data_IF_408410298740
#
_entry.id   IF_408410298740
#
_cell.length_a   1.000
_cell.length_b   1.000
_cell.length_c   1.000
_cell.angle_alpha   90.00
_cell.angle_beta   90.00
_cell.angle_gamma   90.00
#
_symmetry.space_group_name_H-M   'P 1'
#
loop_
_entity.id
_entity.type
_entity.pdbx_description
1 polymer ?
#
# COMPACT_ATOMS: atom_id res chain seq x y z
N UNK A 1 12.98 3.55 20.10
CA UNK A 1 13.24 3.10 18.75
C UNK A 1 11.98 1.47 18.69
N UNK A 2 11.54 1.12 17.41
CA UNK A 2 10.77 -0.08 17.29
C UNK A 2 11.67 -1.28 17.14
N UNK A 3 11.05 -2.65 17.50
CA UNK A 3 11.85 -3.91 17.68
C UNK A 3 12.67 -4.40 16.73
N UNK A 4 11.65 -3.88 15.58
CA UNK A 4 11.52 -4.20 14.09
C UNK A 4 13.05 -3.88 13.73
N UNK A 5 13.38 -2.26 13.85
CA UNK A 5 14.09 -1.64 13.63
C UNK A 5 15.56 -1.86 14.82
N UNK A 6 14.70 -2.38 15.32
CA UNK A 6 16.66 -2.92 16.73
C UNK A 6 17.10 -3.90 16.00
N UNK A 7 16.12 -5.09 15.61
CA UNK A 7 16.99 -6.21 14.96
C UNK A 7 17.45 -6.45 13.73
N UNK A 8 16.93 -5.07 12.64
CA UNK A 8 17.71 -4.94 11.44
C UNK A 8 19.09 -4.20 11.87
N UNK A 9 19.13 -3.30 12.93
CA UNK A 9 20.23 -2.60 13.21
C UNK A 9 21.15 -3.61 13.39
N UNK A 10 21.14 -4.53 14.72
CA UNK A 10 21.81 -5.53 15.41
C UNK A 10 22.39 -6.26 14.05
N UNK A 11 22.12 -6.39 12.53
CA UNK A 11 22.90 -7.22 11.81
C UNK A 11 23.18 -6.11 10.97
N UNK A 12 23.52 -4.93 11.20
CA UNK A 12 24.10 -3.34 10.25
C UNK A 12 24.49 -3.89 8.75
N UNK A 13 25.97 -4.86 9.55
CA UNK A 13 26.93 -5.25 8.69
C UNK A 13 26.69 -6.51 7.43
N UNK A 14 24.76 -6.50 7.50
CA UNK A 14 24.55 -7.42 6.21
C UNK A 14 23.83 -6.06 5.31
N UNK A 15 23.83 -4.57 5.72
CA UNK A 15 23.34 -4.06 4.50
C UNK A 15 24.34 -3.21 3.99
N UNK A 16 24.34 -2.88 3.23
CA UNK A 16 25.35 -2.18 1.63
C UNK A 16 24.77 -1.00 0.41
N UNK A 17 25.40 -0.09 0.03
CA UNK A 17 25.43 0.42 -0.80
C UNK A 17 23.61 1.15 -0.36
N UNK A 18 23.12 1.39 -1.92
CA UNK A 18 21.51 1.72 -2.24
C UNK A 18 20.44 0.75 -1.45
N UNK A 19 20.06 1.02 -0.03
CA UNK A 19 18.92 0.08 0.75
C UNK A 19 17.35 0.54 0.42
N UNK A 20 16.48 0.27 -0.34
CA UNK A 20 15.33 0.23 0.28
C UNK A 20 14.52 -0.20 1.46
N UNK A 21 14.18 0.43 1.72
CA UNK A 21 13.17 0.24 3.17
C UNK A 21 11.77 0.45 3.00
N UNK A 22 11.28 -0.75 3.00
CA UNK A 22 9.51 -0.76 2.40
C UNK A 22 9.09 -0.95 3.57
N UNK A 23 7.91 0.29 4.05
CA UNK A 23 6.75 0.10 5.20
C UNK A 23 7.51 -0.17 6.28
N UNK A 24 9.09 1.47 6.56
CA UNK A 24 10.04 1.20 7.42
C UNK A 24 8.65 1.82 8.69
N UNK A 25 8.81 1.29 10.45
CA UNK A 25 8.37 2.16 11.19
C UNK A 25 9.11 3.60 11.10
N UNK A 26 8.26 4.64 11.71
CA UNK A 26 8.40 5.91 12.05
C UNK A 26 9.22 6.40 13.40
N UNK A 27 10.47 5.88 13.13
CA UNK A 27 11.46 5.89 14.26
C UNK A 27 12.78 6.60 14.28
N UNK A 28 14.03 6.14 14.66
CA UNK A 28 15.02 6.79 14.48
C UNK A 28 16.18 5.89 13.42
N UNK A 29 15.31 4.89 13.04
CA UNK A 29 16.29 4.29 12.20
C UNK A 29 16.78 4.87 11.05
N UNK A 30 16.75 5.53 10.27
CA UNK A 30 16.98 6.24 8.98
C UNK A 30 18.33 7.08 9.32
N UNK A 31 18.56 7.65 10.84
CA UNK A 31 19.17 8.27 11.65
C UNK A 31 20.42 7.63 12.19
N UNK A 32 20.14 5.90 12.36
CA UNK A 32 21.55 4.98 13.24
C UNK A 32 21.88 4.70 12.11
N UNK A 33 20.94 4.28 10.33
CA UNK A 33 21.74 3.73 9.56
C UNK A 33 22.79 4.36 8.86
N UNK A 34 22.73 6.00 9.87
CA UNK A 34 23.85 6.67 9.14
C UNK A 34 24.24 6.61 7.50
N UNK A 35 25.33 7.62 7.29
CA UNK A 35 25.68 7.99 6.02
C UNK A 35 26.78 6.97 4.63
N UNK A 36 26.75 5.73 5.67
CA UNK A 36 27.66 4.50 5.12
C UNK A 36 26.51 4.00 3.92
N UNK A 37 24.77 4.00 4.38
CA UNK A 37 23.74 3.48 3.59
C UNK A 37 23.11 4.33 3.25
N UNK A 38 22.96 4.36 1.82
CA UNK A 38 22.27 5.13 1.09
C UNK A 38 20.95 4.93 0.77
N UNK A 39 20.02 4.84 2.19
CA UNK A 39 18.76 4.52 2.63
C UNK A 39 17.67 5.41 1.81
N UNK A 40 16.61 4.78 1.25
CA UNK A 40 15.29 5.11 0.67
C UNK A 40 14.09 4.54 1.41
N UNK A 41 13.06 5.25 1.67
CA UNK A 41 11.92 4.90 1.71
C UNK A 41 10.66 4.35 1.10
N UNK A 42 10.26 3.54 0.99
CA UNK A 42 8.80 3.47 0.02
C UNK A 42 7.53 3.29 1.04
N UNK A 43 6.61 3.78 1.29
CA UNK A 43 5.66 3.74 1.72
C UNK A 43 3.94 4.22 1.02
N UNK A 44 3.36 3.73 2.00
CA UNK A 44 2.21 3.19 0.90
C UNK A 44 0.96 4.50 2.15
N UNK A 45 1.81 4.60 3.24
CA UNK A 45 0.69 5.28 4.52
C UNK A 45 0.74 6.61 4.24
N UNK A 46 0.34 7.89 4.08
CA UNK A 46 0.50 9.12 3.72
C UNK A 46 0.98 9.82 4.83
N UNK A 47 0.82 9.35 6.64
CA UNK A 47 1.39 9.75 7.70
C UNK A 47 2.94 9.38 7.65
N UNK A 48 3.02 8.03 7.51
CA UNK A 48 4.36 7.43 7.29
C UNK A 48 5.38 8.62 6.07
N UNK A 49 4.53 9.05 5.48
CA UNK A 49 5.32 9.72 4.13
C UNK A 49 5.60 11.24 4.98
N UNK A 50 4.42 11.85 4.99
CA UNK A 50 4.80 12.81 5.82
C UNK A 50 6.10 12.67 7.15
N UNK A 51 5.83 12.20 7.49
CA UNK A 51 6.85 11.71 8.77
C UNK A 51 8.06 11.81 8.29
N UNK A 52 8.59 10.89 7.32
CA UNK A 52 9.68 10.68 6.49
C UNK A 52 10.05 11.93 5.71
N UNK A 53 9.41 12.75 5.33
CA UNK A 53 9.50 13.86 4.63
C UNK A 53 10.25 14.86 5.72
N UNK A 54 9.22 15.18 6.97
CA UNK A 54 9.45 16.38 7.67
C UNK A 54 10.90 15.88 8.37
N UNK A 55 11.39 14.48 7.79
CA UNK A 55 13.00 14.42 8.63
C UNK A 55 13.63 14.45 7.30
N UNK A 56 13.52 14.98 6.21
CA UNK A 56 14.19 14.93 4.69
C UNK A 56 14.62 14.08 3.92
N UNK A 57 14.12 12.71 4.65
CA UNK A 57 14.70 11.57 4.14
C UNK A 57 14.25 11.21 2.62
N UNK A 58 14.61 10.53 1.78
CA UNK A 58 14.45 9.86 0.62
C UNK A 58 13.08 9.13 0.84
N UNK A 59 12.19 10.04 0.54
CA UNK A 59 10.73 8.73 0.66
C UNK A 59 9.49 8.90 -1.04
N UNK A 60 9.20 7.75 -1.27
CA UNK A 60 8.45 7.65 -1.83
C UNK A 60 6.77 6.89 -1.49
N UNK A 61 6.00 7.97 -1.65
CA UNK A 61 4.87 7.69 -1.62
C UNK A 61 3.55 7.17 -2.54
N UNK A 62 3.02 5.93 -2.60
CA UNK A 62 2.64 5.77 -3.87
C UNK A 62 2.40 3.66 -3.65
N UNK A 63 1.67 3.31 -4.47
CA UNK A 63 0.95 1.35 -4.87
C UNK A 63 2.31 1.45 -5.70
N UNK A 64 3.07 1.59 -6.43
CA UNK A 64 4.14 1.11 -7.19
C UNK A 64 5.71 1.31 -6.53
N UNK A 65 6.25 0.85 -7.13
CA UNK A 65 8.10 0.55 -6.76
C UNK A 65 7.96 1.90 -7.47
N UNK A 66 9.31 2.58 -6.49
CA UNK A 66 9.75 4.01 -7.04
C UNK A 66 11.26 3.59 -7.10
N UNK A 67 10.42 4.69 -8.95
CA UNK A 67 12.18 4.96 -9.91
C UNK A 67 13.35 4.95 -9.30
N UNK A 68 14.24 3.96 -9.66
CA UNK A 68 15.62 4.26 -9.06
C UNK A 68 16.67 2.89 -9.27
N UNK A 69 17.53 3.05 -8.83
CA UNK A 69 18.40 1.28 -8.32
C UNK A 69 18.37 1.26 -7.59
N UNK A 70 18.18 -0.02 -6.47
CA UNK A 70 18.61 -0.44 -5.34
C UNK A 70 19.60 -1.80 -5.38
N UNK A 71 20.43 -1.87 -4.50
CA UNK A 71 21.12 -2.97 -4.39
C UNK A 71 20.39 -3.87 -3.43
N UNK A 72 20.38 -3.51 -2.89
CA UNK A 72 19.00 -3.89 -1.81
C UNK A 72 17.92 -3.70 -1.02
N UNK A 73 16.80 -4.53 -0.31
CA UNK A 73 15.52 -3.86 -0.21
C UNK A 73 15.22 -4.76 1.32
N UNK A 74 14.66 -3.93 2.32
CA UNK A 74 14.01 -4.31 3.61
C UNK A 74 12.79 -4.43 3.80
N UNK A 75 12.00 -5.33 3.87
CA UNK A 75 10.39 -5.20 4.48
C UNK A 75 10.24 -5.46 4.99
N UNK A 76 9.45 -4.10 5.93
CA UNK A 76 8.95 -4.90 6.91
C UNK A 76 7.69 -5.01 6.54
N UNK A 77 7.06 -6.62 7.42
CA UNK A 77 6.71 -7.64 6.94
C UNK A 77 4.95 -6.65 7.55
N UNK A 78 3.96 -6.57 6.18
CA UNK A 78 2.52 -5.75 6.65
C UNK A 78 1.71 -6.68 6.92
N UNK A 79 0.89 -6.44 7.24
CA UNK A 79 -0.68 -6.87 7.87
C UNK A 79 -0.97 -8.22 6.54
N UNK A 80 -1.13 -7.89 5.73
CA UNK A 80 -2.00 -8.78 4.74
C UNK A 80 -0.63 -9.42 3.90
N UNK A 81 -1.09 -10.75 3.84
CA UNK A 81 -0.16 -11.37 3.10
C UNK A 81 -0.35 -11.39 1.82
N UNK A 82 -1.57 -10.74 0.82
CA UNK A 82 -1.31 -10.84 -0.75
C UNK A 82 -0.73 -9.59 -0.88
N UNK A 83 -0.83 -7.88 0.30
CA UNK A 83 0.43 -7.42 0.05
C UNK A 83 1.77 -7.76 -0.06
N UNK A 84 2.00 -8.59 0.80
CA UNK A 84 3.67 -8.66 1.28
C UNK A 84 3.79 -9.93 -0.25
N UNK A 85 2.95 -10.87 -0.73
CA UNK A 85 3.83 -11.11 -1.94
C UNK A 85 3.64 -10.83 -3.29
N UNK A 86 2.93 -9.04 -3.33
CA UNK A 86 2.93 -7.95 -4.03
C UNK A 86 4.20 -7.58 -4.19
N UNK A 87 4.92 -7.39 -2.99
CA UNK A 87 6.08 -6.78 -2.23
C UNK A 87 7.27 -7.42 -2.75
N UNK A 88 7.12 -8.57 -2.48
CA UNK A 88 8.42 -9.57 -2.52
C UNK A 88 8.43 -9.90 -4.19
N UNK A 89 7.52 -9.94 -5.25
CA UNK A 89 8.00 -10.15 -6.25
C UNK A 89 7.76 -9.35 -7.00
N UNK A 90 7.79 -7.98 -7.10
CA UNK A 90 7.97 -6.56 -7.34
C UNK A 90 9.26 -6.23 -7.03
N UNK A 91 9.76 -6.60 -5.83
CA UNK A 91 10.95 -6.21 -5.64
C UNK A 91 12.12 -7.13 -6.20
N UNK A 92 11.73 -8.35 -6.66
CA UNK A 92 12.96 -9.32 -6.65
C UNK A 92 12.14 -9.72 -8.41
N UNK A 93 11.71 -8.58 -9.11
CA UNK A 93 11.43 -8.41 -10.33
C UNK A 93 12.64 -7.63 -10.88
N UNK A 94 13.28 -6.07 -9.90
CA UNK A 94 13.48 -5.47 -9.87
C UNK A 94 14.67 -5.42 -9.42
N UNK A 95 15.59 -6.16 -8.86
CA UNK A 95 17.15 -6.78 -7.86
C UNK A 95 17.69 -7.54 -8.99
N UNK A 96 19.06 -7.26 -9.42
CA UNK A 96 19.66 -8.80 -9.74
C UNK A 96 20.27 -9.75 -9.16
N UNK A 97 19.98 -10.66 -9.78
CA UNK A 97 20.44 -11.99 -9.21
C UNK A 97 21.66 -12.59 -8.19
N UNK A 98 21.56 -12.22 -7.08
CA UNK A 98 22.44 -12.48 -6.06
C UNK A 98 22.48 -11.45 -4.62
N UNK A 99 21.18 -10.30 -5.39
CA UNK A 99 20.64 -9.40 -4.49
C UNK A 99 20.29 -10.06 -3.29
N UNK A 100 20.73 -9.08 -2.06
CA UNK A 100 19.44 -9.43 -0.79
C UNK A 100 18.56 -9.05 -0.75
N UNK A 101 16.97 -9.66 -0.08
CA UNK A 101 16.20 -9.32 0.28
C UNK A 101 15.86 -9.64 1.58
N UNK A 102 15.63 -8.39 2.57
CA UNK A 102 15.33 -8.87 4.01
C UNK A 102 13.89 -8.76 4.60
N UNK A 103 13.20 -9.30 5.20
CA UNK A 103 11.74 -9.39 6.21
C UNK A 103 12.45 -9.33 7.32
N UNK A 104 11.25 -8.12 8.18
CA UNK A 104 11.65 -8.14 9.28
C UNK A 104 10.14 -7.86 9.57
N UNK A 105 10.23 -8.80 10.98
CA UNK A 105 8.64 -8.68 11.39
C UNK A 105 8.51 -9.62 12.76
N UNK A 106 7.33 -9.40 13.92
CA UNK A 106 7.04 -9.98 15.14
C UNK A 106 7.02 -11.24 14.78
N UNK A 107 7.44 -12.08 16.00
CA UNK A 107 6.67 -13.89 15.66
C UNK A 107 4.80 -13.87 15.84
N UNK A 108 4.68 -13.02 17.19
CA UNK A 108 2.97 -12.76 16.57
C UNK A 108 2.45 -12.85 15.74
N UNK A 109 2.80 -11.83 14.73
CA UNK A 109 2.24 -11.19 13.79
C UNK A 109 2.74 -12.71 12.56
N UNK A 110 3.54 -13.12 12.82
CA UNK A 110 3.64 -14.34 11.25
C UNK A 110 4.61 -13.70 10.59
N UNK A 111 5.63 -13.49 11.27
CA UNK A 111 6.88 -13.67 10.18
C UNK A 111 7.37 -14.84 9.57
N UNK A 112 7.32 -15.93 10.40
CA UNK A 112 7.81 -17.33 10.21
C UNK A 112 7.13 -18.28 8.82
N UNK A 113 5.95 -17.61 8.56
CA UNK A 113 5.02 -17.91 7.91
C UNK A 113 4.80 -16.55 6.34
N UNK A 114 5.34 -15.71 7.10
CA UNK A 114 5.78 -14.51 6.15
C UNK A 114 6.89 -14.92 5.16
N UNK A 115 8.33 -15.47 6.13
CA UNK A 115 9.34 -15.90 5.45
C UNK A 115 9.15 -17.30 4.48
N UNK A 116 8.06 -18.11 4.71
CA UNK A 116 8.07 -18.95 3.95
C UNK A 116 7.56 -18.39 1.97
N UNK A 117 7.28 -17.15 1.87
CA UNK A 117 6.87 -16.55 0.52
C UNK A 117 8.03 -16.38 -0.53
N UNK A 118 9.44 -16.24 0.37
CA UNK A 118 10.89 -16.10 0.25
C UNK A 118 11.26 -17.26 -0.39
N UNK A 119 10.79 -18.36 -0.29
CA UNK A 119 11.33 -19.39 -0.73
C UNK A 119 11.38 -19.74 -2.44
N UNK A 120 10.42 -19.53 -3.23
CA UNK A 120 10.33 -19.20 -4.54
C UNK A 120 11.23 -18.56 -5.12
N UNK A 121 11.83 -17.76 -4.73
CA UNK A 121 13.25 -16.62 -5.25
C UNK A 121 14.27 -17.24 -4.91
N UNK A 122 14.45 -18.22 -3.54
CA UNK A 122 16.43 -17.94 -3.70
C UNK A 122 16.34 -18.97 -2.04
N UNK A 123 17.65 -18.34 -1.97
CA UNK A 123 17.78 -19.31 -0.17
C UNK A 123 17.70 -18.31 0.53
N UNK A 124 16.57 -18.94 1.51
CA UNK A 124 15.93 -18.20 2.69
C UNK A 124 16.98 -18.49 3.88
N UNK A 125 17.52 -17.36 4.88
CA UNK A 125 17.80 -17.88 5.94
C UNK A 125 17.87 -16.81 6.93
N UNK A 126 17.11 -17.05 8.05
CA UNK A 126 17.28 -16.55 9.54
C UNK A 126 18.59 -15.55 9.95
N UNK A 127 18.30 -14.43 9.83
CA UNK A 127 19.92 -14.36 10.66
C UNK A 127 19.58 -13.61 12.09
N UNK A 128 18.35 -13.32 12.24
CA UNK A 128 18.78 -12.44 13.89
C UNK A 128 17.07 -13.43 14.46
N UNK A 129 16.73 -13.05 15.72
CA UNK A 129 15.84 -13.38 16.28
C UNK A 129 15.88 -12.95 18.03
N UNK A 130 15.38 -11.55 18.44
CA UNK A 130 15.39 -10.40 19.50
C UNK A 130 14.17 -10.13 19.68
N UNK A 131 13.72 -9.09 20.76
CA UNK A 131 12.70 -8.46 21.20
C UNK A 131 11.14 -9.48 20.08
N UNK A 132 10.78 -10.73 20.42
CA UNK A 132 9.86 -10.55 19.51
C UNK A 132 9.53 -10.37 18.49
N UNK A 133 10.89 -9.90 17.27
CA UNK A 133 11.04 -9.77 15.97
C UNK A 133 11.84 -11.07 15.52
N UNK A 134 11.68 -11.24 14.47
CA UNK A 134 12.81 -12.18 13.48
C UNK A 134 13.50 -11.18 12.59
N UNK A 135 14.63 -11.39 11.58
CA UNK A 135 15.41 -11.08 10.47
C UNK A 135 15.26 -12.14 9.60
N UNK A 136 14.90 -12.24 8.37
CA UNK A 136 15.18 -13.19 7.65
C UNK A 136 15.87 -12.41 6.18
N UNK A 137 16.54 -13.36 5.70
CA UNK A 137 17.62 -12.92 4.61
C UNK A 137 16.87 -13.63 3.18
N UNK A 138 16.65 -13.53 1.90
CA UNK A 138 16.73 -14.11 0.77
C UNK A 138 17.61 -13.86 -0.19
N UNK A 139 18.65 -14.60 -0.77
CA UNK A 139 19.72 -14.14 -1.40
C UNK A 139 18.65 -14.33 -3.29
N UNK A 140 18.72 -13.57 -3.37
CA UNK A 140 17.66 -14.09 -4.82
C UNK A 140 18.57 -15.02 -6.13
N UNK A 141 18.09 -16.01 -6.48
CA UNK A 141 18.75 -17.03 -7.32
C UNK A 141 18.14 -17.07 -8.56
N UNK A 142 17.44 -16.28 -8.71
CA UNK A 142 16.41 -16.81 -9.90
C UNK A 142 15.94 -15.06 -10.78
N UNK A 143 15.31 -15.29 -12.21
CA UNK A 143 15.10 -14.04 -12.80
C UNK A 143 13.84 -14.07 -12.76
N UNK A 144 12.81 -12.61 -12.40
CA UNK A 144 11.71 -12.55 -11.82
C UNK A 144 11.21 -11.72 -12.93
N UNK A 145 9.72 -11.84 -13.79
CA UNK A 145 9.04 -11.37 -14.71
C UNK A 145 8.92 -10.07 -13.95
N UNK A 146 8.93 -9.06 -14.11
CA UNK A 146 8.00 -8.01 -13.99
C UNK A 146 6.06 -8.16 -14.39
N UNK A 147 5.31 -7.66 -13.25
CA UNK A 147 3.98 -7.89 -13.71
C UNK A 147 3.02 -6.71 -13.24
N UNK A 148 2.40 -5.99 -13.97
CA UNK A 148 1.67 -4.62 -13.96
C UNK A 148 0.96 -4.97 -12.56
N UNK A 149 0.92 -3.67 -12.04
CA UNK A 149 -0.01 -2.89 -10.90
C UNK A 149 -1.35 -3.98 -10.60
N UNK A 150 -1.65 -3.59 -12.12
CA UNK A 150 -3.04 -4.20 -13.12
C UNK A 150 -3.49 -5.25 -12.31
N UNK A 151 -2.51 -6.28 -12.67
CA UNK A 151 -2.43 -7.52 -12.68
C UNK A 151 -2.86 -8.32 -11.37
N UNK A 152 -2.22 -7.19 -10.39
CA UNK A 152 -2.35 -7.79 -8.86
C UNK A 152 -3.63 -7.09 -8.50
N UNK A 153 -4.93 -6.53 -8.66
CA UNK A 153 -5.72 -6.32 -8.63
C UNK A 153 -6.97 -7.52 -8.48
N UNK A 154 -7.52 -8.03 -7.59
CA UNK A 154 -8.96 -8.82 -7.23
C UNK A 154 -10.14 -7.28 -7.79
N UNK A 155 -10.85 -8.52 -8.83
CA UNK A 155 -12.17 -8.44 -8.96
C UNK A 155 -13.30 -8.78 -8.64
N UNK A 156 -14.24 -7.80 -8.14
CA UNK A 156 -15.95 -8.36 -7.97
C UNK A 156 -16.72 -8.03 -8.17
N UNK A 157 -18.32 -8.25 -7.94
CA UNK A 157 -18.84 -7.39 -8.80
C UNK A 157 -19.76 -6.86 -7.46
N UNK A 158 -20.21 -5.58 -7.67
CA UNK A 158 -21.53 -4.92 -6.24
C UNK A 158 -22.77 -4.96 -7.13
N UNK A 159 -24.04 -5.23 -6.91
CA UNK A 159 -24.94 -5.08 -7.44
C UNK A 159 -25.83 -3.81 -7.10
N UNK A 160 -26.35 -2.65 -7.85
CA UNK A 160 -26.67 -1.45 -7.42
C UNK A 160 -27.98 -1.81 -8.17
N UNK A 161 -28.98 -0.30 -7.77
CA UNK A 161 -30.25 0.34 -8.45
C UNK A 161 -29.69 0.46 -9.57
N UNK A 162 -28.82 1.27 -9.95
CA UNK A 162 -28.72 1.96 -11.19
C UNK A 162 -27.58 0.57 -11.94
N UNK A 163 -27.36 -0.58 -11.60
CA UNK A 163 -26.23 -1.44 -12.63
C UNK A 163 -25.57 -1.81 -11.77
N UNK A 164 -24.64 -3.22 -12.41
CA UNK A 164 -23.95 -3.41 -11.59
C UNK A 164 -22.21 -2.75 -11.89
N UNK A 165 -21.66 -2.65 -10.47
CA UNK A 165 -20.04 -2.29 -10.30
C UNK A 165 -19.24 -2.88 -10.48
N UNK A 166 -18.20 -2.80 -11.55
CA UNK A 166 -16.81 -3.84 -11.45
C UNK A 166 -16.15 -3.36 -10.24
N UNK A 167 -15.79 -4.05 -8.95
CA UNK A 167 -14.62 -3.15 -8.49
C UNK A 167 -13.70 -4.03 -8.44
N UNK A 168 -12.52 -3.32 -8.42
CA UNK A 168 -10.63 -3.10 -8.77
C UNK A 168 -10.03 -3.12 -7.51
N UNK A 169 -9.70 -4.14 -6.70
CA UNK A 169 -9.21 -4.34 -5.22
C UNK A 169 -7.73 -4.69 -5.27
N UNK A 170 -6.85 -3.74 -5.11
CA UNK A 170 -5.51 -4.35 -4.99
C UNK A 170 -4.92 -4.84 -3.55
N UNK A 171 -3.68 -5.31 -3.75
CA UNK A 171 -3.59 -6.02 -2.53
C UNK A 171 -3.60 -4.99 -1.35
N UNK A 172 -3.76 -5.58 -0.18
CA UNK A 172 -3.82 -4.63 0.89
C UNK A 172 -5.17 -4.06 1.30
N UNK A 173 -5.78 -3.61 0.11
CA UNK A 173 -6.96 -2.86 0.51
C UNK A 173 -8.25 -3.32 1.00
N UNK A 174 -8.48 -2.24 2.30
CA UNK A 174 -9.80 -3.25 2.47
C UNK A 174 -11.02 -4.26 2.35
N UNK A 175 -11.26 -5.14 2.52
CA UNK A 175 -12.22 -5.74 1.97
C UNK A 175 -12.04 -6.08 0.19
N UNK A 176 -10.68 -6.51 0.45
CA UNK A 176 -10.56 -7.05 -1.27
C UNK A 176 -11.26 -7.87 -2.25
N UNK A 177 -11.82 -8.38 -1.57
CA UNK A 177 -12.69 -10.02 -2.40
C UNK A 177 -13.80 -10.19 -2.17
N UNK A 178 -14.54 -8.71 -1.28
CA UNK A 178 -16.05 -8.95 -1.37
C UNK A 178 -16.29 -7.17 -0.83
N UNK A 179 -17.59 -7.19 -1.07
CA UNK A 179 -18.16 -5.74 -0.48
C UNK A 179 -18.50 -5.92 0.88
N UNK A 180 -17.89 -4.97 1.37
CA UNK A 180 -18.01 -4.73 3.04
C UNK A 180 -19.60 -4.59 3.58
N UNK A 181 -19.85 -4.64 4.85
CA UNK A 181 -21.16 -4.97 5.26
C UNK A 181 -21.68 -3.42 5.81
N UNK A 182 -20.59 -2.84 6.34
CA UNK A 182 -21.08 -1.34 6.11
C UNK A 182 -21.20 -0.22 5.28
N UNK A 183 -20.47 -0.82 3.97
CA UNK A 183 -20.68 -0.01 2.81
C UNK A 183 -21.99 -0.89 2.03
N UNK A 184 -22.57 -1.77 2.18
CA UNK A 184 -23.56 -2.65 1.86
C UNK A 184 -24.95 -2.19 2.24
N UNK A 185 -24.71 -1.84 3.61
CA UNK A 185 -26.18 -1.18 4.24
C UNK A 185 -26.03 0.32 3.59
N UNK A 186 -24.89 1.13 3.59
CA UNK A 186 -25.12 2.32 3.32
C UNK A 186 -25.43 2.72 1.39
N UNK A 187 -25.46 2.05 0.89
CA UNK A 187 -25.31 1.76 -0.54
C UNK A 187 -26.86 1.92 -0.81
N UNK A 188 -27.98 1.47 -0.21
CA UNK A 188 -29.46 1.97 -0.44
C UNK A 188 -29.59 3.60 -0.21
N UNK A 189 -29.02 4.65 0.61
CA UNK A 189 -28.86 5.58 1.63
C UNK A 189 -28.14 6.87 0.19
N UNK A 190 -27.46 6.29 -0.59
CA UNK A 190 -26.40 7.12 -0.93
C UNK A 190 -27.30 7.83 -2.33
N UNK A 191 -28.78 7.58 -2.60
CA UNK A 191 -29.29 8.21 -3.52
C UNK A 191 -29.93 9.25 -2.83
N UNK A 192 -30.13 9.64 -1.23
CA UNK A 192 -30.51 10.82 -0.86
C UNK A 192 -29.83 11.86 -0.56
N UNK A 193 -27.97 11.68 -0.75
CA UNK A 193 -27.23 12.67 -0.56
C UNK A 193 -27.35 14.19 -2.02
N UNK A 194 -27.53 14.56 -1.45
CA UNK A 194 -27.55 16.24 -1.88
C UNK A 194 -26.41 15.87 -3.47
N UNK A 195 -26.68 16.24 -4.94
CA UNK A 195 -25.72 16.61 -6.27
C UNK A 195 -25.14 17.15 -5.34
N UNK A 196 -23.48 17.18 -6.19
CA UNK A 196 -22.39 18.53 -6.21
C UNK A 196 -21.23 17.87 -5.50
N UNK A 197 -20.23 18.53 -5.00
CA UNK A 197 -19.26 18.24 -4.18
C UNK A 197 -19.30 17.32 -3.31
N UNK A 198 -19.01 15.96 -2.75
CA UNK A 198 -19.01 15.32 -2.22
C UNK A 198 -17.71 13.93 -2.04
N UNK A 199 -17.13 14.22 -0.77
CA UNK A 199 -15.93 13.65 -0.30
C UNK A 199 -16.44 11.76 0.21
N UNK A 200 -15.58 11.00 -0.17
CA UNK A 200 -15.58 9.68 -0.23
C UNK A 200 -14.52 9.59 0.79
N UNK A 201 -14.88 9.74 2.18
CA UNK A 201 -13.77 9.85 3.17
C UNK A 201 -13.60 8.00 3.23
N UNK A 202 -12.02 7.69 3.55
CA UNK A 202 -11.95 6.52 3.67
C UNK A 202 -11.98 5.88 2.38
N UNK A 203 -11.78 5.90 0.92
CA UNK A 203 -12.71 5.43 -0.42
C UNK A 203 -12.19 3.90 -0.76
N UNK A 204 -11.80 3.34 -0.44
CA UNK A 204 -11.08 1.96 -0.19
C UNK A 204 -10.76 1.53 -1.62
N UNK A 205 -11.50 0.51 -2.01
CA UNK A 205 -11.62 0.07 -3.54
C UNK A 205 -12.36 0.88 -4.37
N UNK A 206 -13.33 2.20 -3.79
CA UNK A 206 -14.24 3.29 -4.44
C UNK A 206 -15.48 2.81 -5.12
N UNK A 207 -16.02 1.73 -4.36
CA UNK A 207 -17.20 1.76 -4.42
C UNK A 207 -18.12 2.68 -4.28
N UNK A 208 -18.44 3.60 -3.26
CA UNK A 208 -18.72 4.32 -2.64
C UNK A 208 -18.94 5.58 -3.75
N UNK A 209 -17.66 6.14 -4.13
CA UNK A 209 -16.87 6.84 -5.17
C UNK A 209 -18.25 6.76 -6.51
N UNK A 210 -17.55 5.44 -6.95
CA UNK A 210 -17.85 4.68 -8.14
C UNK A 210 -19.55 4.58 -8.56
N UNK A 211 -20.50 4.41 -7.14
CA UNK A 211 -21.84 4.60 -6.98
C UNK A 211 -21.84 5.83 -7.16
N UNK A 212 -22.05 6.76 -6.60
CA UNK A 212 -21.85 8.41 -6.17
C UNK A 212 -21.82 8.91 -7.96
N UNK A 213 -20.54 8.44 -8.79
CA UNK A 213 -20.97 9.33 -9.81
C UNK A 213 -21.60 8.12 -11.11
N UNK A 214 -21.98 7.63 -10.44
CA UNK A 214 -23.35 6.80 -11.41
C UNK A 214 -24.33 7.21 -11.30
N UNK A 215 -24.51 7.60 -9.91
CA UNK A 215 -26.01 8.04 -9.43
C UNK A 215 -26.50 9.32 -10.32
N UNK A 216 -25.60 10.57 -10.77
CA UNK A 216 -25.54 11.29 -11.23
C UNK A 216 -24.64 11.82 -12.00
N UNK A 217 -24.01 12.36 -13.22
CA UNK A 217 -23.33 12.69 -14.10
C UNK A 217 -22.66 14.00 -13.52
N UNK A 218 -23.56 15.17 -12.77
CA UNK A 218 -23.12 16.50 -12.26
C UNK A 218 -22.22 16.11 -10.77
N UNK A 219 -21.92 14.95 -10.41
CA UNK A 219 -21.30 14.71 -9.01
C UNK A 219 -19.85 15.09 -9.44
N UNK A 220 -19.36 15.83 -8.88
CA UNK A 220 -17.71 15.93 -8.26
C UNK A 220 -17.03 14.62 -6.78
N UNK A 221 -16.66 13.80 -6.96
CA UNK A 221 -16.17 13.05 -5.93
C UNK A 221 -15.22 12.93 -5.52
N UNK A 222 -14.78 13.48 -4.45
CA UNK A 222 -13.40 13.19 -3.54
C UNK A 222 -13.04 12.51 -2.85
N UNK A 223 -12.26 11.45 -3.71
CA UNK A 223 -12.14 9.95 -3.10
C UNK A 223 -10.63 10.18 -1.76
N UNK A 224 -10.82 10.09 -1.33
CA UNK A 224 -9.63 10.62 -0.03
C UNK A 224 -9.48 9.17 0.93
N UNK A 225 -8.14 8.72 1.10
CA UNK A 225 -7.96 7.99 2.00
C UNK A 225 -6.33 8.37 2.58
N UNK A 226 -5.96 7.72 3.12
CA UNK A 226 -4.20 7.30 4.28
C UNK A 226 -3.40 6.57 3.18
N UNK A 227 -4.27 5.61 2.62
CA UNK A 227 -3.23 4.60 2.01
C UNK A 227 -3.23 4.66 -0.05
N UNK A 228 -2.52 4.72 -0.64
CA UNK A 228 -1.86 4.67 -1.92
C UNK A 228 -2.69 3.46 -2.45
N UNK A 229 -2.77 2.15 -2.30
CA UNK A 229 -3.23 1.15 -2.83
C UNK A 229 -4.61 1.16 -2.66
N UNK A 230 -5.62 2.05 -1.62
CA UNK A 230 -6.65 2.53 -1.48
C UNK A 230 -7.08 3.75 -2.75
N UNK A 231 -6.11 4.54 -2.93
CA UNK A 231 -6.69 5.57 -3.67
C UNK A 231 -6.48 4.63 -5.33
N UNK A 232 -4.98 3.87 -5.85
CA UNK A 232 -4.70 3.76 -6.97
C UNK A 232 -6.22 2.30 -7.31
N UNK A 233 -6.77 1.65 -6.05
CA UNK A 233 -7.98 0.92 -6.65
C UNK A 233 -9.38 1.64 -7.03
N UNK A 234 -9.48 2.84 -6.35
CA UNK A 234 -10.81 3.60 -6.80
C UNK A 234 -10.55 4.08 -8.29
N UNK A 235 -9.51 4.52 -8.50
CA UNK A 235 -8.92 4.99 -10.23
C UNK A 235 -9.31 3.75 -10.77
N UNK A 236 -8.90 2.88 -10.70
CA UNK A 236 -8.75 1.30 -11.43
C UNK A 236 -10.41 1.06 -11.61
N UNK A 237 -11.06 1.17 -10.47
CA UNK A 237 -12.78 0.87 -10.30
C UNK A 237 -13.52 1.85 -11.20
N UNK A 238 -12.92 3.12 -11.40
CA UNK A 238 -13.89 4.31 -12.31
C UNK A 238 -13.42 3.62 -13.87
N UNK A 239 -12.32 3.26 -14.31
CA UNK A 239 -11.53 3.34 -15.69
C UNK A 239 -12.17 1.91 -15.81
N UNK A 240 -12.99 0.59 -15.15
CA UNK A 240 -13.23 -0.53 -15.14
C UNK A 240 -14.82 -0.33 -15.42
N UNK A 241 -15.25 0.54 -14.70
CA UNK A 241 -16.49 0.79 -14.98
C UNK A 241 -17.01 1.79 -16.30
N UNK A 242 -16.19 2.46 -16.77
CA UNK A 242 -15.98 3.42 -17.83
C UNK A 242 -16.80 4.97 -17.53
N UNK A 243 -16.78 5.43 -16.23
CA UNK A 243 -17.18 6.33 -15.34
C UNK A 243 -16.20 7.49 -15.78
N UNK A 244 -17.01 8.78 -15.80
CA UNK A 244 -16.21 9.71 -16.40
C UNK A 244 -14.85 10.24 -15.67
N UNK A 245 -13.55 10.24 -15.91
CA UNK A 245 -12.74 10.83 -14.77
C UNK A 245 -12.68 12.11 -14.56
N UNK A 246 -13.61 12.98 -15.21
CA UNK A 246 -13.65 14.49 -14.77
C UNK A 246 -14.30 14.74 -13.17
N UNK A 247 -15.06 13.28 -13.11
CA UNK A 247 -16.05 13.55 -11.74
C UNK A 247 -15.15 13.10 -10.66
N UNK A 248 -14.15 12.81 -11.36
CA UNK A 248 -13.11 11.94 -10.05
C UNK A 248 -12.17 13.24 -9.43
N UNK A 249 -11.79 13.16 -8.07
CA UNK A 249 -10.31 13.95 -7.67
C UNK A 249 -9.84 13.02 -6.45
N UNK A 250 -9.01 12.18 -6.64
CA UNK A 250 -8.04 11.58 -5.77
C UNK A 250 -7.26 12.13 -4.86
N UNK A 251 -7.00 12.09 -3.54
CA UNK A 251 -6.08 12.89 -2.31
C UNK A 251 -5.82 12.24 -1.36
N UNK A 252 -4.71 11.94 -1.07
CA UNK A 252 -3.78 11.50 0.11
C UNK A 252 -3.69 12.30 1.17
N UNK A 253 -4.58 11.55 2.20
CA UNK A 253 -5.13 12.50 3.73
C UNK A 253 -4.62 11.82 4.83
N UNK A 254 -5.16 12.88 6.28
CA UNK A 254 -4.19 11.84 6.93
C UNK A 254 -5.27 12.15 8.15
N UNK A 255 -6.22 13.34 7.85
CA UNK A 255 -7.79 12.93 8.86
C UNK A 255 -8.79 13.98 7.72
N UNK A 256 -10.20 14.21 8.18
CA UNK A 256 -11.62 14.88 7.55
C UNK A 256 -10.89 16.19 7.66
N UNK A 257 -9.62 17.19 8.41
CA UNK A 257 -9.43 18.63 8.20
C UNK A 257 -9.15 18.52 6.99
N UNK A 258 -8.16 17.58 6.29
CA UNK A 258 -7.68 18.03 4.75
C UNK A 258 -8.75 17.69 3.92
N UNK A 259 -9.89 17.37 4.07
CA UNK A 259 -11.05 17.71 2.71
C UNK A 259 -10.83 18.77 1.93
N UNK A 260 -11.75 18.99 1.11
CA UNK A 260 -12.01 20.32 0.06
C UNK A 260 -12.68 21.15 0.85
N UNK A 261 -12.50 22.16 1.46
CA UNK A 261 -13.91 23.14 1.46
C UNK A 261 -15.14 23.13 0.72
N UNK A 262 -16.13 24.28 0.83
CA UNK A 262 -17.70 23.89 0.76
C UNK A 262 -18.13 22.32 -0.70
N UNK A 263 -17.84 21.56 0.69
CA UNK A 263 -18.79 19.85 0.41
C UNK A 263 -20.14 20.15 0.21
N UNK A 264 -21.21 19.38 -0.30
CA UNK A 264 -22.16 19.28 -0.16
C UNK A 264 -22.47 17.96 0.52
N UNK A 265 -21.69 16.98 0.68
CA UNK A 265 -21.73 16.04 1.43
C UNK A 265 -20.50 14.92 1.61
N UNK A 266 -20.23 14.85 2.85
CA UNK A 266 -19.07 13.71 3.39
C UNK A 266 -19.39 11.95 3.28
N UNK A 267 -19.39 11.29 2.79
CA UNK A 267 -19.63 9.47 3.01
C UNK A 267 -18.53 8.89 3.76
N UNK A 268 -18.59 8.09 4.50
CA UNK A 268 -17.91 7.09 5.22
C UNK A 268 -18.21 5.87 5.66
#
# INVERSE_FOLDING_TARGET
MNPQSEVLLRQYDYLSGRVLLINAPTDQLLAELGDSIQASVWTWNFNDYQYFQNQQAQVHFGAELPEGEFDQAVIFVPKSKELLNYLIHTIAAQLPQGSSIFLVGEKKAGIERAAKQLQPYGKTLKLDSARHCQLWQLILDCKVQNKALADWAQNYTVATPKGDLQICALPGVFSQKHLDVGTAVLLPYLNQVTAGKIADFGCGAGVISAYLAKLNPENRIFALDVDAFALASTQMTFKKNQLNPQQLEIKAVTGIEDAPLFLHAIVS
#
